data_IF_620296813883
#
_entry.id   IF_620296813883
#
_cell.length_a   1.000
_cell.length_b   1.000
_cell.length_c   1.000
_cell.angle_alpha   90.00
_cell.angle_beta   90.00
_cell.angle_gamma   90.00
#
_symmetry.space_group_name_H-M   'P 1'
#
loop_
_entity.id
_entity.type
_entity.pdbx_description
1 polymer ?
#
# COMPACT_ATOMS: atom_id res chain seq x y z
N UNK A 1 -38.68 11.42 -26.87
CA UNK A 1 -38.05 10.28 -26.12
C UNK A 1 -37.24 10.69 -24.93
N UNK A 2 -38.16 11.30 -23.72
CA UNK A 2 -37.71 11.04 -22.69
C UNK A 2 -37.58 9.89 -21.74
N UNK A 3 -35.79 10.10 -21.59
CA UNK A 3 -35.55 9.12 -20.53
C UNK A 3 -35.69 9.00 -19.39
N UNK A 4 -35.51 7.88 -18.51
CA UNK A 4 -36.15 7.10 -17.22
C UNK A 4 -36.08 7.51 -16.24
N UNK A 5 -34.98 8.76 -16.10
CA UNK A 5 -33.99 9.37 -14.86
C UNK A 5 -34.93 10.91 -15.02
N UNK A 6 -35.70 11.06 -14.12
CA UNK A 6 -36.02 12.75 -13.91
C UNK A 6 -35.82 13.43 -12.16
N UNK A 7 -35.96 14.54 -12.25
CA UNK A 7 -35.67 15.19 -11.12
C UNK A 7 -36.85 14.72 -9.91
N UNK A 8 -36.63 14.41 -8.34
CA UNK A 8 -37.71 14.20 -7.68
C UNK A 8 -36.76 15.01 -6.17
N UNK A 9 -38.02 15.17 -5.40
CA UNK A 9 -37.53 15.84 -4.32
C UNK A 9 -38.08 14.17 -3.58
N UNK A 10 -36.71 14.62 -2.60
CA UNK A 10 -37.03 13.19 -1.64
C UNK A 10 -37.23 13.07 -0.32
N UNK A 11 -38.45 12.90 0.52
CA UNK A 11 -38.44 13.25 1.95
C UNK A 11 -37.49 11.91 2.97
N UNK A 12 -37.24 12.52 4.20
CA UNK A 12 -36.56 11.00 4.90
C UNK A 12 -37.52 9.93 5.05
N UNK A 13 -38.71 9.92 4.88
CA UNK A 13 -39.83 8.66 4.85
C UNK A 13 -39.87 7.80 3.39
N UNK A 14 -39.20 8.47 3.04
CA UNK A 14 -39.23 7.55 1.40
C UNK A 14 -39.94 7.82 0.27
N UNK A 15 -40.78 9.05 0.49
CA UNK A 15 -42.05 9.90 -0.10
C UNK A 15 -41.00 10.55 -1.69
N UNK A 16 -41.55 10.27 -2.43
CA UNK A 16 -41.00 10.83 -3.93
C UNK A 16 -41.89 11.66 -4.60
N UNK A 17 -41.93 13.04 -4.57
CA UNK A 17 -42.72 14.00 -5.11
C UNK A 17 -41.75 14.52 -6.45
N UNK A 18 -42.93 14.68 -8.15
CA UNK A 18 -41.91 15.28 -9.47
C UNK A 18 -41.84 16.28 -8.99
N UNK A 19 -39.98 16.70 -9.00
CA UNK A 19 -40.10 18.17 -9.08
C UNK A 19 -39.82 18.68 -11.16
N UNK A 20 -39.23 17.65 -11.48
CA UNK A 20 -39.10 18.31 -13.16
C UNK A 20 -38.83 16.48 -14.10
N UNK A 21 -39.49 16.37 -15.22
CA UNK A 21 -38.95 15.68 -16.21
C UNK A 21 -38.50 15.95 -17.15
N UNK A 22 -37.34 15.57 -17.76
CA UNK A 22 -36.78 16.71 -18.63
C UNK A 22 -36.97 15.77 -19.83
N UNK A 23 -36.58 16.43 -21.16
CA UNK A 23 -36.50 15.94 -22.63
C UNK A 23 -35.43 15.25 -22.06
N UNK A 24 -34.26 14.91 -21.50
CA UNK A 24 -33.31 13.98 -20.98
C UNK A 24 -32.96 13.75 -19.77
N UNK A 25 -32.23 12.63 -19.80
CA UNK A 25 -32.12 12.25 -18.26
C UNK A 25 -31.20 12.99 -17.36
N UNK A 26 -31.82 13.07 -16.63
CA UNK A 26 -31.06 13.75 -15.22
C UNK A 26 -30.64 13.15 -14.02
N UNK A 27 -29.26 12.87 -13.79
CA UNK A 27 -28.77 12.38 -13.19
C UNK A 27 -27.86 12.80 -11.82
N UNK A 28 -27.62 14.35 -12.22
CA UNK A 28 -27.15 15.01 -10.62
C UNK A 28 -27.61 16.37 -10.97
N UNK A 29 -29.02 16.45 -10.58
CA UNK A 29 -29.80 17.77 -9.94
C UNK A 29 -28.81 18.32 -8.57
N UNK A 30 -28.51 19.92 -9.21
CA UNK A 30 -27.33 20.63 -7.89
C UNK A 30 -28.10 21.47 -7.70
N UNK A 31 -29.21 21.96 -6.46
CA UNK A 31 -29.46 23.06 -6.51
C UNK A 31 -28.45 24.21 -6.35
N UNK A 32 -28.96 25.67 -7.39
CA UNK A 32 -28.50 26.21 -6.95
C UNK A 32 -28.86 27.70 -5.69
N UNK A 33 -27.61 27.56 -5.01
CA UNK A 33 -28.09 28.14 -3.41
C UNK A 33 -26.71 29.12 -2.94
N UNK A 34 -27.20 30.23 -2.63
CA UNK A 34 -25.70 30.32 -1.64
C UNK A 34 -25.09 29.61 -0.25
N UNK A 35 -24.00 28.99 -0.30
CA UNK A 35 -23.14 28.14 0.01
C UNK A 35 -21.95 29.06 1.06
N UNK A 36 -22.24 28.55 2.38
CA UNK A 36 -21.40 29.02 3.24
C UNK A 36 -19.55 28.47 2.66
N UNK A 37 -18.50 29.41 2.71
CA UNK A 37 -17.27 28.88 1.90
C UNK A 37 -16.47 28.53 3.18
N UNK A 38 -16.18 26.56 2.98
CA UNK A 38 -15.35 25.98 4.00
C UNK A 38 -13.79 27.01 4.34
N UNK A 39 -13.95 26.60 5.74
CA UNK A 39 -12.26 27.01 6.11
C UNK A 39 -11.17 26.34 5.13
N UNK A 40 -10.33 27.69 4.88
CA UNK A 40 -9.61 27.29 3.83
C UNK A 40 -8.38 26.80 4.67
N UNK A 41 -7.49 25.74 4.33
CA UNK A 41 -6.09 25.28 5.44
C UNK A 41 -5.14 25.87 4.21
N UNK A 42 -3.83 26.19 5.75
CA UNK A 42 -2.91 26.33 5.15
C UNK A 42 -1.92 25.51 4.25
N UNK A 43 -1.29 25.50 2.94
CA UNK A 43 -0.73 24.16 2.71
C UNK A 43 0.02 24.23 3.08
N UNK A 44 1.33 23.30 3.25
CA UNK A 44 2.28 23.15 4.29
C UNK A 44 3.06 22.06 2.85
N UNK A 45 2.91 21.68 2.10
CA UNK A 45 3.31 21.02 1.31
C UNK A 45 4.72 21.62 0.96
N UNK A 46 5.91 21.12 0.93
CA UNK A 46 7.58 21.62 0.23
C UNK A 46 7.34 20.67 -1.17
N UNK A 47 6.25 21.33 -1.98
CA UNK A 47 6.44 21.17 -3.53
C UNK A 47 7.63 21.03 -4.56
N UNK A 48 8.18 20.12 -4.88
CA UNK A 48 9.05 20.63 -5.52
C UNK A 48 9.55 21.62 -6.84
N UNK A 49 10.83 22.22 -7.22
CA UNK A 49 10.77 23.69 -7.55
C UNK A 49 10.17 23.07 -9.33
N UNK A 50 10.29 23.97 -9.85
CA UNK A 50 10.35 23.75 -11.60
C UNK A 50 11.07 22.11 -12.45
N UNK A 51 12.22 22.58 -12.03
CA UNK A 51 13.08 21.23 -12.37
C UNK A 51 12.48 19.86 -11.79
N UNK A 52 11.32 19.60 -11.10
CA UNK A 52 11.36 18.47 -10.16
C UNK A 52 12.42 17.55 -9.34
N UNK A 53 13.94 17.97 -9.43
CA UNK A 53 14.83 17.14 -9.27
C UNK A 53 14.79 16.42 -8.02
N UNK A 54 14.52 17.74 -7.04
CA UNK A 54 14.81 16.98 -5.26
C UNK A 54 13.24 17.04 -4.65
N UNK A 55 12.35 16.03 -4.90
CA UNK A 55 11.15 15.98 -4.22
C UNK A 55 11.59 15.14 -3.03
N UNK A 56 11.43 15.86 -1.74
CA UNK A 56 11.43 15.96 -0.07
C UNK A 56 10.98 14.48 -0.20
N UNK A 57 11.54 13.70 0.94
CA UNK A 57 10.79 12.97 1.79
C UNK A 57 10.05 13.48 2.79
N UNK A 58 8.85 12.50 3.14
CA UNK A 58 8.19 12.91 4.27
C UNK A 58 8.69 11.91 5.78
N UNK A 59 8.41 12.33 6.82
CA UNK A 59 8.45 11.57 7.78
C UNK A 59 7.12 10.75 8.42
N UNK A 60 7.27 9.89 8.57
CA UNK A 60 6.06 8.64 9.26
C UNK A 60 6.26 8.00 11.06
N UNK A 61 5.28 8.39 11.58
CA UNK A 61 6.28 8.27 13.62
C UNK A 61 4.61 7.54 14.00
N UNK A 62 5.00 6.48 15.29
CA UNK A 62 3.87 6.09 15.89
C UNK A 62 4.75 6.49 16.91
N UNK A 63 3.86 6.36 18.24
CA UNK A 63 4.14 6.54 19.64
C UNK A 63 3.79 4.97 20.15
N UNK A 64 3.47 3.97 19.36
CA UNK A 64 3.53 2.62 20.45
C UNK A 64 2.47 2.15 19.07
N UNK A 65 3.30 0.82 18.41
CA UNK A 65 3.10 0.09 17.43
C UNK A 65 1.47 -1.20 17.57
N UNK A 66 1.91 -1.12 19.18
CA UNK A 66 1.25 -2.22 20.18
C UNK A 66 -0.44 -1.82 20.18
N UNK A 67 -0.55 -0.77 19.91
CA UNK A 67 -2.04 -0.13 20.14
C UNK A 67 -2.69 -0.33 18.69
N UNK A 68 -4.02 -1.52 19.33
CA UNK A 68 -4.70 -2.28 18.41
C UNK A 68 -4.11 -3.35 17.89
N UNK A 69 -3.06 -3.86 17.62
CA UNK A 69 -2.11 -4.78 16.94
C UNK A 69 -2.41 -5.95 17.79
N UNK A 70 -2.76 -6.47 19.14
CA UNK A 70 -2.52 -7.72 19.72
C UNK A 70 -1.69 -8.80 19.75
N UNK A 71 -0.53 -7.85 19.27
CA UNK A 71 0.82 -8.05 19.25
C UNK A 71 1.69 -8.72 20.66
N UNK A 72 2.26 -9.44 21.19
CA UNK A 72 2.93 -9.69 22.78
C UNK A 72 3.91 -8.38 22.43
N UNK A 73 3.78 -7.18 23.81
CA UNK A 73 4.61 -6.31 23.28
C UNK A 73 6.11 -7.26 23.86
N UNK A 74 7.36 -6.08 23.03
CA UNK A 74 9.04 -6.84 22.83
C UNK A 74 8.61 -7.56 21.75
N UNK A 75 8.22 -8.34 21.08
CA UNK A 75 8.46 -9.05 20.12
C UNK A 75 8.32 -8.25 19.11
N UNK A 76 7.94 -7.05 18.55
CA UNK A 76 8.66 -6.52 17.25
C UNK A 76 10.14 -5.64 17.78
N UNK A 77 10.73 -5.83 16.70
CA UNK A 77 12.22 -5.24 16.41
C UNK A 77 12.29 -4.47 15.57
N UNK A 78 11.62 -4.61 14.27
CA UNK A 78 11.88 -3.70 12.88
C UNK A 78 10.54 -3.63 12.69
N UNK A 79 10.64 -2.44 11.75
CA UNK A 79 9.56 -2.09 10.94
C UNK A 79 10.28 -2.05 9.59
N UNK A 80 9.33 -2.72 8.48
CA UNK A 80 9.57 -3.01 7.30
C UNK A 80 8.56 -1.66 6.04
N UNK A 81 9.02 -1.44 5.82
CA UNK A 81 8.65 -0.24 4.51
C UNK A 81 8.39 -0.86 3.36
N UNK A 82 6.89 -1.00 2.57
CA UNK A 82 7.27 -1.83 1.04
C UNK A 82 6.43 -0.69 0.34
N UNK A 83 6.89 -0.18 -0.41
CA UNK A 83 6.25 0.23 -1.56
C UNK A 83 5.52 -0.50 -2.58
N UNK A 84 4.12 0.13 -3.00
CA UNK A 84 3.48 -0.68 -4.07
C UNK A 84 3.48 0.06 -5.30
N UNK A 85 4.15 -0.35 -6.41
CA UNK A 85 4.08 0.28 -7.65
C UNK A 85 2.52 -0.14 -8.40
N UNK A 86 2.87 1.36 -9.09
CA UNK A 86 1.72 1.82 -10.33
C UNK A 86 1.77 0.48 -11.12
N UNK A 87 0.35 -0.12 -11.47
CA UNK A 87 0.13 -0.69 -12.69
C UNK A 87 0.24 0.13 -14.24
N UNK A 88 1.46 0.34 -14.71
CA UNK A 88 1.43 1.21 -16.10
C UNK A 88 0.89 0.20 -17.30
N UNK A 89 0.36 -0.80 -17.48
CA UNK A 89 0.83 -1.67 -18.41
C UNK A 89 -0.83 -2.41 -18.52
N UNK A 90 -1.38 -2.64 -19.74
CA UNK A 90 -2.73 -3.86 -19.05
C UNK A 90 -2.31 -4.71 -20.46
N UNK A 91 -2.16 -5.96 -20.05
CA UNK A 91 -2.20 -7.24 -20.89
C UNK A 91 -3.19 -7.26 -22.33
N UNK A 92 -4.17 -6.94 -21.88
CA UNK A 92 -5.14 -6.74 -23.03
C UNK A 92 -6.60 -7.88 -22.81
N UNK A 93 -5.42 -9.33 -22.44
CA UNK A 93 -5.94 -10.33 -22.09
C UNK A 93 -6.30 -10.53 -20.58
N UNK A 94 -7.08 -11.33 -20.28
CA UNK A 94 -7.18 -11.85 -18.88
C UNK A 94 -6.04 -13.27 -18.51
N UNK A 95 -5.44 -13.35 -17.78
CA UNK A 95 -4.86 -14.06 -16.87
C UNK A 95 -5.51 -15.51 -16.43
N UNK A 96 -5.17 -16.59 -16.40
CA UNK A 96 -6.23 -17.81 -15.63
C UNK A 96 -7.37 -17.40 -14.26
N UNK A 97 -6.92 -16.30 -13.67
CA UNK A 97 -7.45 -16.21 -12.91
C UNK A 97 -8.23 -14.93 -12.89
N UNK A 98 -8.93 -14.50 -14.05
CA UNK A 98 -9.79 -13.67 -15.13
C UNK A 98 -8.77 -12.21 -14.70
N UNK A 99 -8.11 -11.92 -14.30
CA UNK A 99 -7.10 -10.43 -14.35
C UNK A 99 -6.24 -10.23 -15.30
N UNK A 100 -5.73 -9.15 -16.00
CA UNK A 100 -4.61 -8.70 -16.61
C UNK A 100 -3.83 -7.98 -16.28
N UNK A 101 -2.20 -8.07 -16.19
CA UNK A 101 -1.44 -8.94 -16.10
C UNK A 101 -1.52 -9.63 -14.64
N UNK A 102 -0.52 -11.04 -14.90
CA UNK A 102 -0.95 -11.65 -13.83
C UNK A 102 0.64 -11.10 -12.68
N UNK A 103 0.39 -11.20 -11.61
CA UNK A 103 1.89 -10.56 -10.27
C UNK A 103 1.66 -11.88 -9.58
N UNK A 104 1.16 -13.07 -9.88
CA UNK A 104 1.54 -13.35 -8.19
C UNK A 104 0.64 -15.40 -8.60
N UNK A 105 0.26 -16.11 -9.57
CA UNK A 105 -0.23 -17.17 -9.35
C UNK A 105 -1.57 -17.37 -7.87
N UNK A 106 -1.93 -17.07 -7.38
CA UNK A 106 -2.73 -17.33 -6.20
C UNK A 106 -3.57 -15.94 -5.67
N UNK A 107 -3.08 -14.58 -5.62
CA UNK A 107 -3.60 -13.47 -5.53
C UNK A 107 -3.61 -12.05 -6.29
N UNK A 108 -4.30 -11.88 -7.13
CA UNK A 108 -3.52 -10.10 -7.36
C UNK A 108 -3.52 -9.33 -6.03
N UNK A 109 -2.02 -8.66 -5.97
CA UNK A 109 -1.66 -7.43 -5.36
C UNK A 109 -0.78 -7.19 -6.56
N UNK A 110 -0.57 -5.74 -5.81
CA UNK A 110 0.43 -4.64 -6.29
C UNK A 110 1.92 -4.92 -6.83
N UNK A 111 2.74 -4.78 -7.50
CA UNK A 111 3.98 -5.08 -7.85
C UNK A 111 4.46 -4.56 -6.72
N UNK A 112 5.31 -5.21 -5.64
CA UNK A 112 5.82 -4.60 -4.50
C UNK A 112 7.45 -4.61 -4.16
N UNK A 113 7.88 -3.54 -3.86
CA UNK A 113 9.84 -3.25 -3.34
C UNK A 113 9.32 -3.21 -2.27
N UNK A 114 10.34 -3.50 -1.72
CA UNK A 114 11.04 -3.42 -0.14
C UNK A 114 12.17 -2.28 0.06
N UNK A 115 11.41 -0.96 0.10
CA UNK A 115 12.28 -0.09 0.38
C UNK A 115 13.19 -0.41 1.44
N UNK A 116 12.86 -0.92 2.57
CA UNK A 116 13.88 -0.88 3.57
C UNK A 116 13.40 -1.27 4.94
N UNK A 117 14.27 -1.08 6.18
CA UNK A 117 13.70 -1.64 7.51
C UNK A 117 14.56 -0.62 8.21
N UNK A 118 13.33 -0.53 9.21
CA UNK A 118 13.92 0.63 10.81
C UNK A 118 13.90 0.42 11.53
N UNK A 119 14.36 0.42 12.66
CA UNK A 119 14.45 -0.26 14.19
C UNK A 119 12.91 0.68 14.66
N UNK A 120 12.30 -0.15 15.65
CA UNK A 120 11.32 -0.15 16.53
C UNK A 120 11.91 0.28 17.96
N UNK A 121 11.95 1.30 18.66
CA UNK A 121 12.18 1.55 20.41
C UNK A 121 11.76 0.28 20.91
N UNK A 122 11.87 0.27 22.30
CA UNK A 122 11.79 -0.71 23.26
C UNK A 122 10.27 -0.35 23.91
N UNK A 123 10.14 0.97 23.70
CA UNK A 123 8.75 1.29 24.12
C UNK A 123 7.53 1.19 23.18
N UNK A 124 7.86 0.15 21.68
CA UNK A 124 6.87 0.23 20.76
C UNK A 124 7.17 1.61 19.85
N UNK A 125 7.75 2.82 20.20
CA UNK A 125 7.45 3.61 18.90
C UNK A 125 8.36 3.27 17.90
N UNK A 126 8.32 4.12 16.45
CA UNK A 126 9.06 4.69 15.14
C UNK A 126 9.03 5.70 15.35
N UNK A 127 10.42 6.07 14.46
CA UNK A 127 9.99 7.31 13.45
C UNK A 127 11.03 7.08 12.29
N UNK A 128 10.35 7.68 11.09
CA UNK A 128 11.16 7.09 9.84
C UNK A 128 11.19 8.18 9.04
N UNK A 129 12.21 8.15 7.88
CA UNK A 129 12.05 8.81 6.77
C UNK A 129 11.37 7.99 5.86
N UNK A 130 10.83 8.49 4.46
CA UNK A 130 9.57 7.63 3.81
C UNK A 130 9.70 8.49 2.76
N UNK A 131 9.65 7.52 1.25
CA UNK A 131 9.43 8.85 0.05
C UNK A 131 8.08 9.40 0.13
N UNK A 132 8.74 10.33 -0.43
CA UNK A 132 6.79 11.52 -0.73
C UNK A 132 5.98 10.75 -1.79
N UNK A 133 4.69 10.76 -2.07
CA UNK A 133 3.88 10.82 -3.20
C UNK A 133 4.22 9.41 -3.70
N UNK A 134 4.50 8.46 -2.96
CA UNK A 134 4.39 6.92 -3.22
C UNK A 134 3.60 6.34 -2.62
N UNK A 135 2.82 5.27 -2.68
CA UNK A 135 1.92 4.24 -1.71
C UNK A 135 2.55 3.11 -0.88
N UNK A 136 2.91 3.70 0.21
CA UNK A 136 3.66 2.89 1.01
C UNK A 136 2.44 1.40 2.28
N UNK A 137 2.83 0.80 2.54
CA UNK A 137 2.73 0.12 3.75
C UNK A 137 3.94 -0.71 4.57
N UNK A 138 3.06 -1.19 5.68
CA UNK A 138 3.97 -1.43 7.37
C UNK A 138 4.07 -2.89 7.01
N UNK A 139 5.07 -3.62 7.52
CA UNK A 139 4.96 -5.22 8.18
C UNK A 139 6.07 -4.57 9.45
N UNK A 140 5.40 -5.43 11.00
CA UNK A 140 6.00 -5.04 11.91
C UNK A 140 6.62 -6.63 11.87
N UNK A 141 8.00 -6.47 12.25
CA UNK A 141 9.06 -7.68 12.57
C UNK A 141 9.03 -8.14 13.35
N UNK A 142 9.48 -9.52 13.78
CA UNK A 142 10.35 -9.73 14.55
C UNK A 142 11.39 -9.73 14.70
N UNK A 143 12.71 -10.17 15.50
CA UNK A 143 14.32 -10.34 15.72
C UNK A 143 14.62 -10.86 14.49
N UNK A 144 14.11 -11.64 14.00
CA UNK A 144 14.25 -13.21 12.83
C UNK A 144 14.26 -12.11 11.28
N UNK A 145 13.59 -11.18 11.60
CA UNK A 145 13.10 -10.13 10.35
C UNK A 145 12.03 -11.00 10.05
N UNK A 146 11.13 -11.41 10.81
CA UNK A 146 9.81 -12.41 10.09
C UNK A 146 8.79 -11.71 10.35
N UNK A 147 7.83 -11.14 9.42
CA UNK A 147 6.46 -10.61 9.48
C UNK A 147 5.61 -11.15 10.66
N UNK A 148 5.13 -10.44 11.60
CA UNK A 148 4.13 -10.32 13.00
C UNK A 148 3.20 -9.73 12.42
N UNK A 149 3.12 -8.89 11.59
CA UNK A 149 1.97 -7.71 10.97
C UNK A 149 2.04 -7.70 9.71
N UNK A 150 1.03 -7.90 9.44
CA UNK A 150 0.88 -6.84 7.75
C UNK A 150 0.24 -5.87 7.96
N UNK A 151 0.40 -4.54 7.41
CA UNK A 151 -0.75 -3.76 6.98
C UNK A 151 -1.30 -4.06 5.64
N UNK A 152 -2.86 -4.22 5.56
CA UNK A 152 -3.69 -4.19 4.90
C UNK A 152 -4.21 -3.24 3.75
N UNK A 153 -4.07 -2.31 3.76
CA UNK A 153 -4.08 -0.50 3.15
C UNK A 153 -2.91 -0.11 3.37
N UNK A 154 -3.04 0.96 1.76
CA UNK A 154 -1.92 1.76 1.62
C UNK A 154 -1.65 3.20 2.32
N UNK A 155 -0.96 4.18 2.46
CA UNK A 155 -0.63 5.11 3.40
C UNK A 155 0.41 6.45 2.22
N UNK A 156 0.50 7.05 2.78
CA UNK A 156 1.52 8.04 1.78
C UNK A 156 1.86 9.26 2.55
N UNK A 157 3.38 10.00 2.42
CA UNK A 157 3.09 11.47 2.46
C UNK A 157 3.57 12.57 1.52
N UNK A 158 3.39 13.21 1.85
CA UNK A 158 3.25 14.58 0.54
C UNK A 158 4.64 15.02 1.45
N UNK A 159 5.68 15.67 -0.11
CA UNK A 159 6.81 16.41 0.59
C UNK A 159 6.96 17.46 1.56
N UNK A 160 7.46 17.12 2.54
CA UNK A 160 7.83 17.70 3.64
C UNK A 160 6.91 17.22 5.16
N UNK A 161 5.65 16.68 4.42
CA UNK A 161 5.11 15.98 5.78
C UNK A 161 5.22 15.44 6.49
N UNK A 162 4.95 15.16 7.87
CA UNK A 162 4.97 14.56 9.17
C UNK A 162 3.53 14.14 9.40
N UNK A 163 3.60 13.10 9.56
CA UNK A 163 2.05 12.23 9.65
C UNK A 163 2.44 11.16 10.72
N UNK A 164 1.04 11.09 11.99
CA UNK A 164 1.52 10.08 12.51
C UNK A 164 0.01 8.99 12.50
N UNK A 165 0.81 7.87 13.11
CA UNK A 165 -0.14 6.82 13.29
C UNK A 165 -0.46 6.18 14.70
N UNK A 166 -1.94 5.97 14.96
CA UNK A 166 -1.67 5.99 16.71
C UNK A 166 -1.00 4.62 17.15
N UNK A 167 -1.48 3.70 16.08
CA UNK A 167 -0.94 2.01 16.27
C UNK A 167 -1.04 1.58 14.63
N UNK A 168 -0.91 0.17 14.73
CA UNK A 168 -0.73 -0.36 12.81
C UNK A 168 -2.46 -0.95 12.92
N UNK A 169 -3.56 -1.05 13.38
CA UNK A 169 -4.46 -1.35 13.02
C UNK A 169 -5.42 -0.25 13.99
N UNK A 170 -5.25 0.94 14.69
CA UNK A 170 -6.42 1.66 15.59
C UNK A 170 -7.61 1.96 14.40
N UNK A 171 -8.53 2.26 14.81
CA UNK A 171 -9.71 2.66 14.11
C UNK A 171 -10.07 3.73 13.41
N UNK A 172 -10.21 4.13 12.84
CA UNK A 172 -10.38 5.66 12.27
C UNK A 172 -11.22 6.32 13.24
N UNK A 173 -10.42 7.67 13.45
CA UNK A 173 -10.68 8.55 14.56
C UNK A 173 -10.16 8.20 16.04
N UNK A 174 -9.57 7.40 16.12
CA UNK A 174 -8.77 7.36 17.40
C UNK A 174 -8.08 8.48 17.65
N UNK A 175 -8.09 8.92 19.16
CA UNK A 175 -6.94 9.91 19.02
C UNK A 175 -5.20 9.54 19.50
N UNK A 176 -4.56 10.02 19.61
CA UNK A 176 -3.55 9.22 20.01
C UNK A 176 -2.99 9.52 21.63
N UNK A 177 -2.17 8.73 22.38
CA UNK A 177 -1.88 8.35 23.57
C UNK A 177 -1.04 9.94 23.13
N UNK A 178 -1.07 10.80 24.49
CA UNK A 178 -0.24 11.23 24.28
C UNK A 178 1.19 10.94 25.03
N UNK A 179 1.98 10.40 24.63
CA UNK A 179 3.06 10.01 25.32
C UNK A 179 4.76 10.59 24.51
N UNK A 180 5.72 10.72 26.09
CA UNK A 180 7.30 10.86 25.41
C UNK A 180 7.68 9.93 24.83
N UNK A 181 7.28 9.31 23.83
CA UNK A 181 8.09 8.41 22.72
C UNK A 181 9.47 8.06 22.39
N UNK A 182 10.06 7.65 23.05
CA UNK A 182 11.64 7.44 22.63
C UNK A 182 11.87 7.79 21.21
N UNK A 183 11.44 7.38 19.83
CA UNK A 183 11.82 7.52 18.85
C UNK A 183 11.26 8.96 18.20
N UNK A 184 10.46 10.06 18.63
CA UNK A 184 10.51 11.21 19.09
C UNK A 184 11.63 12.16 19.44
N UNK A 185 12.48 11.78 20.50
CA UNK A 185 13.88 11.82 20.86
C UNK A 185 14.77 12.18 19.93
N UNK A 186 15.03 11.60 18.60
CA UNK A 186 15.86 11.63 17.56
C UNK A 186 15.04 11.74 16.30
N UNK A 187 16.68 12.16 15.57
CA UNK A 187 15.52 12.64 14.13
C UNK A 187 15.20 10.95 13.40
N UNK A 188 14.72 11.11 12.58
CA UNK A 188 13.88 10.01 11.69
C UNK A 188 15.03 9.11 11.24
N UNK A 189 14.80 7.66 11.71
CA UNK A 189 15.41 6.67 11.03
C UNK A 189 15.11 6.97 9.94
N UNK A 190 16.15 6.77 8.99
CA UNK A 190 16.88 6.36 7.09
C UNK A 190 16.49 4.84 7.15
N UNK A 191 16.15 4.22 6.07
CA UNK A 191 15.68 3.03 5.78
C UNK A 191 17.08 2.01 5.20
N UNK A 192 17.77 0.95 6.24
CA UNK A 192 18.49 0.36 5.76
C UNK A 192 17.60 -0.68 4.39
N UNK A 193 18.48 -0.13 3.19
CA UNK A 193 18.11 -1.28 2.40
C UNK A 193 18.13 -2.92 2.22
N UNK A 194 17.13 -3.35 1.47
CA UNK A 194 17.74 -4.97 1.35
C UNK A 194 18.79 -4.69 0.72
N UNK A 195 19.51 -6.33 1.22
CA UNK A 195 20.82 -6.38 0.26
C UNK A 195 20.49 -6.39 -0.89
N UNK A 196 19.55 -6.91 -1.66
CA UNK A 196 18.89 -7.11 -3.27
C UNK A 196 18.57 -6.06 -3.64
N UNK A 197 18.97 -4.77 -2.61
CA UNK A 197 18.47 -3.87 -3.60
C UNK A 197 17.33 -2.77 -3.69
N UNK A 198 16.88 -2.44 -4.86
CA UNK A 198 15.84 -1.15 -4.92
C UNK A 198 14.64 -1.94 -5.81
N UNK A 199 15.01 -3.11 -6.20
CA UNK A 199 14.29 -3.56 -7.20
C UNK A 199 13.00 -4.50 -6.74
N UNK A 200 12.08 -4.64 -7.47
CA UNK A 200 10.63 -5.66 -6.66
C UNK A 200 11.08 -6.26 -6.63
N UNK A 201 9.92 -7.36 -5.81
CA UNK A 201 10.37 -8.82 -4.93
C UNK A 201 9.76 -9.60 -6.74
N UNK A 202 10.60 -10.57 -7.16
CA UNK A 202 10.49 -11.85 -8.63
C UNK A 202 10.91 -13.03 -7.91
N UNK A 203 10.10 -13.82 -7.98
CA UNK A 203 10.74 -14.89 -7.59
C UNK A 203 11.52 -15.43 -8.50
N UNK A 204 11.70 -15.30 -10.15
CA UNK A 204 12.32 -16.09 -10.68
C UNK A 204 14.00 -15.22 -10.74
N UNK A 205 13.75 -14.11 -9.95
CA UNK A 205 15.44 -13.15 -9.89
C UNK A 205 15.60 -13.60 -8.25
N UNK A 206 14.77 -13.50 -6.72
CA UNK A 206 15.48 -13.79 -5.68
C UNK A 206 15.12 -14.96 -5.77
N UNK A 207 14.27 -16.15 -5.81
CA UNK A 207 13.83 -17.40 -5.23
C UNK A 207 14.80 -18.74 -5.85
N UNK A 208 14.44 -18.62 -7.55
CA UNK A 208 14.71 -19.65 -8.15
C UNK A 208 16.08 -19.75 -8.38
N UNK A 209 17.42 -18.74 -8.01
CA UNK A 209 18.74 -19.11 -8.04
C UNK A 209 18.68 -20.25 -6.75
N UNK A 210 18.31 -19.37 -5.95
CA UNK A 210 18.48 -20.30 -4.69
C UNK A 210 17.88 -21.95 -4.39
N UNK A 211 16.73 -21.74 -5.38
CA UNK A 211 16.42 -23.54 -5.60
C UNK A 211 17.48 -24.15 -6.53
N UNK A 212 17.95 -23.32 -7.31
CA UNK A 212 18.62 -24.14 -8.68
C UNK A 212 19.81 -24.80 -8.00
N UNK A 213 20.82 -23.67 -7.31
CA UNK A 213 21.95 -24.58 -6.24
C UNK A 213 21.70 -25.35 -5.26
N UNK A 214 20.26 -25.45 -4.82
CA UNK A 214 20.32 -25.91 -3.34
C UNK A 214 19.09 -26.98 -3.23
N UNK A 215 18.33 -27.18 -4.37
CA UNK A 215 16.97 -28.14 -4.37
C UNK A 215 16.76 -28.61 -5.62
N UNK A 216 17.04 -28.22 -6.86
CA UNK A 216 16.50 -28.52 -8.04
C UNK A 216 17.12 -29.92 -8.50
N UNK A 217 18.53 -30.60 -8.18
CA UNK A 217 19.64 -31.22 -7.95
C UNK A 217 18.68 -32.81 -7.96
N UNK A 218 17.73 -32.90 -6.58
CA UNK A 218 16.77 -33.32 -6.41
C UNK A 218 15.64 -33.79 -6.81
N UNK A 219 14.91 -32.04 -7.33
CA UNK A 219 13.56 -31.77 -7.46
C UNK A 219 13.90 -31.41 -9.19
N UNK A 220 14.56 -32.25 -9.57
CA UNK A 220 14.26 -31.42 -11.38
C UNK A 220 13.33 -32.02 -12.02
N UNK A 221 11.80 -32.86 -11.70
CA UNK A 221 10.88 -33.12 -12.46
C UNK A 221 11.28 -34.70 -13.42
N UNK A 222 12.55 -34.82 -13.22
CA UNK A 222 12.68 -36.15 -14.37
C UNK A 222 12.15 -37.43 -13.45
N UNK A 223 12.22 -38.33 -14.02
CA UNK A 223 11.85 -39.77 -13.50
C UNK A 223 11.89 -40.26 -11.96
N UNK A 224 13.02 -40.18 -11.86
CA UNK A 224 13.53 -40.09 -10.58
C UNK A 224 13.73 -39.30 -9.52
N UNK A 225 13.46 -38.31 -10.17
CA UNK A 225 13.60 -36.94 -9.21
C UNK A 225 12.37 -37.27 -7.67
N UNK A 226 12.95 -36.06 -6.69
CA UNK A 226 11.91 -36.36 -5.76
C UNK A 226 10.64 -34.83 -6.06
N UNK A 227 9.57 -35.71 -5.68
CA UNK A 227 8.57 -34.53 -5.49
C UNK A 227 8.21 -33.35 -4.74
N UNK A 228 8.42 -32.12 -4.55
CA UNK A 228 7.67 -31.44 -6.04
C UNK A 228 8.85 -30.85 -6.88
N UNK A 229 8.31 -31.21 -8.07
CA UNK A 229 9.34 -30.12 -9.44
C UNK A 229 9.72 -28.72 -8.97
N UNK A 230 10.80 -28.22 -8.57
CA UNK A 230 11.25 -26.75 -8.50
C UNK A 230 12.12 -26.14 -9.37
N UNK A 231 12.11 -26.80 -10.57
CA UNK A 231 12.64 -25.90 -11.76
C UNK A 231 11.64 -24.77 -12.04
N UNK A 232 12.83 -23.84 -12.79
CA UNK A 232 11.66 -22.60 -13.07
C UNK A 232 10.49 -23.14 -14.20
N UNK A 233 9.20 -22.87 -14.09
CA UNK A 233 8.40 -22.89 -14.76
C UNK A 233 8.10 -21.63 -15.29
N UNK A 234 8.60 -21.01 -16.54
CA UNK A 234 8.14 -20.33 -17.46
C UNK A 234 7.35 -20.51 -18.16
N UNK A 235 5.47 -19.74 -17.83
CA UNK A 235 4.37 -20.04 -18.57
C UNK A 235 4.72 -20.20 -20.19
N UNK A 236 4.14 -21.05 -20.65
CA UNK A 236 4.06 -21.29 -22.29
C UNK A 236 3.20 -20.14 -22.38
N UNK A 237 3.63 -18.68 -23.00
CA UNK A 237 3.11 -17.61 -23.25
C UNK A 237 3.20 -17.54 -25.02
N UNK A 238 2.21 -18.89 -25.33
CA UNK A 238 1.64 -19.35 -26.42
C UNK A 238 1.54 -17.82 -27.51
N UNK A 239 1.62 -17.29 -26.98
CA UNK A 239 1.38 -15.44 -27.98
C UNK A 239 2.49 -14.46 -27.28
N UNK A 240 3.51 -14.88 -28.05
CA UNK A 240 4.60 -13.52 -28.16
C UNK A 240 3.82 -12.03 -28.86
N UNK A 241 3.77 -11.19 -27.27
CA UNK A 241 3.23 -9.54 -28.06
C UNK A 241 4.19 -8.94 -28.41
N UNK A 242 4.15 -8.94 -30.08
CA UNK A 242 4.56 -7.72 -30.74
C UNK A 242 4.56 -6.41 -30.14
#
# INVERSE_FOLDING_TARGET
>A
NTGPYNLYLMDVYGNKELIYRGEHNIWYGMPVRPRRKPAALPNRVAWPGKDRSRQQPGVMFSADVYEGSGIPRGLVKHIRVIQSDHKTYTTWDRDFRTAGPAVSAVQEDSVKQILGTAPVEKDGSFQIEVPSGVAVHFQLLDARHRALQTMRSFTGVMPGERRGCVGCHEGQGAAPVSTDALALRRPPSRLQKPPWGSESISFERLVQPVLNDYCVKCHDGGKKAAHPNLTARHADVGKRYK
#
